data_IF_981696825960
#
_entry.id   IF_981696825960
#
_cell.length_a   1.000
_cell.length_b   1.000
_cell.length_c   1.000
_cell.angle_alpha   90.00
_cell.angle_beta   90.00
_cell.angle_gamma   90.00
#
_symmetry.space_group_name_H-M   'P 1'
#
loop_
_entity.id
_entity.type
_entity.pdbx_description
1 polymer ?
#
# COMPACT_ATOMS: atom_id res chain seq x y z
N UNK A 1 -7.94 29.91 1.12
CA UNK A 1 -6.66 30.00 2.46
C UNK A 1 -5.56 29.95 1.85
N UNK A 2 -4.02 30.20 2.71
CA UNK A 2 -2.48 30.09 2.03
C UNK A 2 -2.66 28.56 2.22
N UNK A 3 -1.58 27.82 2.60
CA UNK A 3 -1.58 26.19 2.37
C UNK A 3 -0.92 26.19 4.03
N UNK A 4 -0.41 27.33 4.30
CA UNK A 4 0.01 26.96 5.89
C UNK A 4 -0.92 27.43 6.96
N UNK A 5 -2.42 27.74 6.17
CA UNK A 5 -2.88 27.79 7.91
C UNK A 5 -4.23 26.78 7.22
N UNK A 6 -4.02 25.57 6.60
CA UNK A 6 -4.99 24.99 5.98
C UNK A 6 -5.22 23.71 7.19
N UNK A 7 -6.23 23.22 7.32
CA UNK A 7 -6.77 22.37 8.61
C UNK A 7 -8.05 21.53 8.03
N UNK A 8 -8.13 20.14 8.55
CA UNK A 8 -9.02 19.76 7.97
C UNK A 8 -10.53 19.97 8.41
N UNK A 9 -10.55 19.99 9.34
CA UNK A 9 -11.44 21.32 10.28
C UNK A 9 -12.25 22.37 9.58
N UNK A 10 -11.17 23.06 9.00
CA UNK A 10 -11.52 24.32 8.60
C UNK A 10 -12.58 24.18 7.64
N UNK A 11 -11.70 23.26 6.51
CA UNK A 11 -12.42 22.77 5.44
C UNK A 11 -13.71 21.88 5.43
N UNK A 12 -13.86 21.45 6.25
CA UNK A 12 -14.93 20.60 6.52
C UNK A 12 -16.38 21.44 6.91
N UNK A 13 -15.98 22.71 7.81
CA UNK A 13 -16.74 23.62 8.14
C UNK A 13 -17.69 24.38 7.10
N UNK A 14 -16.43 25.10 6.30
CA UNK A 14 -16.13 26.13 5.62
C UNK A 14 -16.77 25.71 3.73
N UNK A 15 -16.54 24.25 3.47
CA UNK A 15 -17.46 23.83 2.58
C UNK A 15 -18.74 22.69 2.73
N UNK A 16 -18.82 22.88 4.13
CA UNK A 16 -20.23 21.26 4.82
C UNK A 16 -19.95 20.30 3.98
N UNK A 17 -18.23 19.93 3.99
CA UNK A 17 -18.17 18.32 3.67
C UNK A 17 -18.28 17.46 4.82
N UNK A 18 -18.37 15.72 4.47
CA UNK A 18 -18.68 14.87 5.24
C UNK A 18 -17.09 14.24 5.38
N UNK A 19 -16.59 13.79 6.10
CA UNK A 19 -15.39 12.85 5.69
C UNK A 19 -15.60 11.53 6.12
N UNK A 20 -15.40 10.44 5.08
CA UNK A 20 -15.51 9.55 5.17
C UNK A 20 -14.30 8.81 5.10
N UNK A 21 -13.77 8.23 6.54
CA UNK A 21 -12.89 7.86 7.34
C UNK A 21 -12.60 6.33 6.25
N UNK A 22 -13.57 5.85 6.17
CA UNK A 22 -13.83 3.76 5.92
C UNK A 22 -14.14 3.55 4.36
N UNK A 23 -13.01 4.54 3.43
CA UNK A 23 -13.54 4.28 1.61
C UNK A 23 -12.94 3.14 1.93
N UNK A 24 -13.24 2.11 1.18
CA UNK A 24 -12.73 0.82 0.64
C UNK A 24 -12.26 1.33 -0.55
N UNK A 25 -11.22 2.00 -0.94
CA UNK A 25 -10.74 2.02 -2.46
C UNK A 25 -10.73 1.14 -3.00
N UNK A 26 -10.56 -0.33 -2.86
CA UNK A 26 -10.56 -1.54 -3.86
C UNK A 26 -11.89 -2.31 -3.50
N UNK A 27 -12.89 -1.54 -3.10
CA UNK A 27 -14.29 -2.82 -2.86
C UNK A 27 -14.48 -3.51 -4.28
N UNK A 28 -14.43 -2.44 -5.30
CA UNK A 28 -15.13 -3.05 -6.41
C UNK A 28 -14.24 -3.62 -7.14
N UNK A 29 -12.66 -3.92 -7.05
CA UNK A 29 -11.87 -4.53 -7.74
C UNK A 29 -11.74 -5.99 -7.07
N UNK A 30 -12.06 -7.24 -8.25
CA UNK A 30 -11.83 -8.41 -8.31
C UNK A 30 -10.38 -8.74 -7.76
N UNK A 31 -10.03 -9.53 -6.53
CA UNK A 31 -8.47 -9.74 -6.10
C UNK A 31 -8.24 -11.01 -7.65
N UNK A 32 -6.92 -10.65 -7.47
CA UNK A 32 -5.78 -11.17 -8.49
C UNK A 32 -5.31 -12.04 -7.67
N UNK A 33 -4.92 -13.38 -7.97
CA UNK A 33 -3.81 -14.53 -7.81
C UNK A 33 -2.54 -13.77 -8.09
N UNK A 34 -1.97 -14.17 -6.83
CA UNK A 34 0.05 -13.90 -7.15
C UNK A 34 0.43 -15.39 -7.69
N UNK A 35 1.66 -15.53 -7.97
CA UNK A 35 2.36 -16.75 -8.15
C UNK A 35 3.16 -17.51 -6.86
N UNK A 36 2.72 -18.81 -7.19
CA UNK A 36 3.35 -19.64 -6.18
C UNK A 36 4.77 -18.97 -5.55
N UNK A 37 5.53 -18.74 -6.92
CA UNK A 37 6.65 -18.34 -6.27
C UNK A 37 6.68 -16.93 -5.18
N UNK A 38 5.71 -15.90 -5.37
CA UNK A 38 5.64 -14.90 -4.74
C UNK A 38 4.72 -15.34 -2.87
N UNK A 39 4.19 -15.98 -3.15
CA UNK A 39 3.65 -16.87 -1.84
C UNK A 39 4.48 -17.35 -1.10
N UNK A 40 5.78 -18.40 -1.39
CA UNK A 40 6.60 -19.07 -1.14
C UNK A 40 7.65 -17.87 -0.64
N UNK A 41 7.89 -17.10 -1.31
CA UNK A 41 8.93 -15.74 -0.62
C UNK A 41 8.52 -14.73 0.30
N UNK A 42 7.27 -14.44 -0.08
CA UNK A 42 6.55 -13.80 1.47
C UNK A 42 6.59 -14.76 2.55
N UNK A 43 6.44 -15.97 2.90
CA UNK A 43 5.99 -17.01 3.60
C UNK A 43 7.74 -17.01 4.24
N UNK A 44 8.53 -17.15 4.16
CA UNK A 44 9.69 -17.00 4.40
C UNK A 44 10.41 -15.10 5.08
N UNK A 45 9.93 -14.43 4.09
CA UNK A 45 10.80 -13.35 4.02
C UNK A 45 10.31 -12.23 4.86
N UNK A 46 8.91 -12.40 5.43
CA UNK A 46 7.49 -11.27 6.60
C UNK A 46 8.35 -11.65 7.28
N UNK A 47 8.61 -12.90 8.15
CA UNK A 47 8.92 -12.76 9.47
C UNK A 47 10.18 -12.34 9.50
N UNK A 48 11.04 -12.58 8.80
CA UNK A 48 12.97 -11.91 8.65
C UNK A 48 12.85 -10.28 8.49
N UNK A 49 12.05 -9.67 7.44
CA UNK A 49 11.76 -8.40 7.64
C UNK A 49 11.48 -7.70 9.06
N UNK A 50 10.49 -8.56 9.62
CA UNK A 50 9.72 -8.03 10.76
C UNK A 50 10.36 -8.48 11.91
N UNK A 51 11.66 -9.41 12.16
CA UNK A 51 12.32 -9.45 13.09
C UNK A 51 13.40 -8.36 12.85
N UNK A 52 14.33 -8.13 11.69
CA UNK A 52 15.36 -7.22 11.62
C UNK A 52 15.00 -6.06 11.87
N UNK A 53 13.96 -5.68 11.58
CA UNK A 53 13.23 -4.38 11.74
C UNK A 53 13.60 -2.85 11.20
N UNK A 54 14.23 -3.28 9.83
CA UNK A 54 14.85 -1.86 9.71
C UNK A 54 13.89 -1.45 8.09
N UNK A 55 14.26 -0.54 8.13
CA UNK A 55 13.40 -0.19 6.38
C UNK A 55 13.83 -0.77 5.13
N UNK A 56 15.37 -0.88 5.13
CA UNK A 56 15.96 -1.52 4.10
C UNK A 56 15.41 -3.49 4.47
N UNK A 57 15.80 -3.85 5.02
CA UNK A 57 15.08 -5.29 5.23
C UNK A 57 13.36 -5.11 4.89
N UNK A 58 12.67 -4.23 5.29
CA UNK A 58 11.20 -4.27 4.57
C UNK A 58 11.54 -4.02 2.95
N UNK A 59 11.82 -3.23 2.53
CA UNK A 59 12.47 -2.75 1.25
C UNK A 59 12.47 -4.08 0.14
N UNK A 60 13.58 -4.97 0.68
CA UNK A 60 14.13 -6.19 0.19
C UNK A 60 13.53 -7.37 0.28
N UNK A 61 13.14 -7.29 1.35
CA UNK A 61 12.18 -8.87 1.68
C UNK A 61 10.61 -9.00 1.15
N UNK A 62 10.19 -7.40 1.70
CA UNK A 62 8.82 -7.42 1.12
C UNK A 62 8.40 -6.96 -0.31
N UNK A 63 8.72 -5.45 -0.20
CA UNK A 63 8.56 -4.60 -1.27
C UNK A 63 8.89 -4.84 -2.70
N UNK A 64 10.15 -5.09 -2.57
CA UNK A 64 10.53 -5.25 -4.10
C UNK A 64 9.99 -6.55 -5.10
N UNK A 65 9.82 -7.75 -4.37
CA UNK A 65 9.00 -9.27 -4.46
C UNK A 65 7.93 -8.62 -5.27
N UNK A 66 7.09 -7.75 -3.98
CA UNK A 66 5.83 -7.59 -4.67
C UNK A 66 5.88 -6.62 -6.12
N UNK A 67 6.84 -5.65 -5.94
CA UNK A 67 7.06 -4.50 -7.10
C UNK A 67 7.08 -5.97 -8.77
N UNK A 68 8.34 -6.43 -8.23
CA UNK A 68 8.60 -7.58 -9.30
C UNK A 68 7.89 -8.70 -9.45
N UNK A 69 6.54 -8.79 -8.89
CA UNK A 69 4.79 -9.61 -9.20
C UNK A 69 4.32 -9.05 -10.12
N UNK A 70 4.26 -8.04 -9.37
CA UNK A 70 3.19 -6.79 -10.21
C UNK A 70 3.83 -6.68 -12.05
N UNK A 71 5.09 -6.36 -12.05
CA UNK A 71 5.20 -6.50 -13.00
C UNK A 71 5.74 -7.50 -14.24
N UNK A 72 5.33 -8.75 -13.94
CA UNK A 72 5.50 -9.65 -14.10
C UNK A 72 3.51 -10.00 -14.55
N UNK A 73 2.96 -9.79 -13.77
CA UNK A 73 1.07 -9.70 -14.16
C UNK A 73 1.19 -8.87 -15.09
N UNK A 74 1.89 -7.39 -14.74
CA UNK A 74 0.94 -6.81 -16.46
C UNK A 74 2.13 -6.97 -17.28
N UNK A 75 2.74 -7.74 -18.16
CA UNK A 75 3.86 -7.64 -18.92
C UNK A 75 4.74 -7.33 -19.30
N UNK A 76 5.68 -7.11 -17.81
CA UNK A 76 6.85 -6.44 -18.28
C UNK A 76 7.20 -5.00 -18.65
N UNK A 77 6.29 -4.27 -19.35
CA UNK A 77 6.14 -3.08 -19.64
C UNK A 77 6.65 -1.64 -18.68
#
# INVERSE_FOLDING_TARGET
>A
MPFSSFTIKKVQKEFSLEIIDNVDLFSGMEPREISNHLKETLSDNVSLAVSVNTEKARSELIIAPVLVEIRKIFNKK
#
